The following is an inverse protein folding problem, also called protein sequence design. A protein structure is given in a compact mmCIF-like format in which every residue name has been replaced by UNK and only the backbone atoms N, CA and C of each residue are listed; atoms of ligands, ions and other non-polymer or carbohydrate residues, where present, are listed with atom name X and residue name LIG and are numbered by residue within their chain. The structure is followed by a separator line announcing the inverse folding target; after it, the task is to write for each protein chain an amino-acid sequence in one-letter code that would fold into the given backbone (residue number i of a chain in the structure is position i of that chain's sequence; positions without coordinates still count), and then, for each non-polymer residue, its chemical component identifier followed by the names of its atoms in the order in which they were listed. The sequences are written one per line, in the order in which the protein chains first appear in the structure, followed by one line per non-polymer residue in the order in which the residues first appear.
data_IF_160946897558
#
_entry.id   IF_160946897558
#
_cell.length_a   1.000
_cell.length_b   1.000
_cell.length_c   1.000
_cell.angle_alpha   90.00
_cell.angle_beta   90.00
_cell.angle_gamma   90.00
#
_symmetry.space_group_name_H-M   'P 1'
#
loop_
_entity.id
_entity.type
_entity.pdbx_description
1 polymer ?
#
# COMPACT_ATOMS: atom_id res chain seq x y z
N UNK A 1 -5.85 -7.62 18.46
CA UNK A 1 -5.21 -7.07 16.77
C UNK A 1 -6.27 -6.82 16.12
N UNK A 2 -5.71 -5.37 15.28
CA UNK A 2 -6.69 -5.38 14.26
C UNK A 2 -6.77 -6.33 12.73
N UNK A 3 -8.12 -7.14 12.70
CA UNK A 3 -8.36 -8.24 11.52
C UNK A 3 -7.05 -7.62 10.13
N UNK A 4 -6.87 -8.73 9.34
CA UNK A 4 -6.00 -8.11 8.00
C UNK A 4 -6.93 -6.71 7.39
N UNK A 5 -8.25 -7.39 7.30
CA UNK A 5 -9.39 -6.24 6.55
C UNK A 5 -9.26 -4.76 6.79
N UNK A 6 -9.14 -4.63 8.39
CA UNK A 6 -8.78 -3.59 8.80
C UNK A 6 -7.83 -2.84 8.50
N UNK A 7 -6.93 -3.96 8.31
CA UNK A 7 -5.43 -3.22 7.47
C UNK A 7 -5.22 -2.63 6.52
N UNK A 8 -5.97 -3.54 5.91
CA UNK A 8 -5.80 -3.48 4.54
C UNK A 8 -6.87 -2.18 4.03
N UNK A 9 -7.62 -2.06 4.59
CA UNK A 9 -8.48 -0.82 4.35
C UNK A 9 -8.08 0.36 4.58
N UNK A 10 -7.10 0.39 5.60
CA UNK A 10 -6.49 1.82 6.33
C UNK A 10 -5.41 1.93 5.12
N UNK A 11 -4.69 1.01 4.76
CA UNK A 11 -3.42 1.31 3.87
C UNK A 11 -4.27 1.59 2.39
N UNK A 12 -5.48 1.30 2.27
CA UNK A 12 -6.46 1.81 0.60
C UNK A 12 -6.57 2.80 0.92
N UNK A 13 -7.41 3.49 2.24
CA UNK A 13 -7.84 5.15 2.51
C UNK A 13 -6.25 5.95 2.42
N UNK A 14 -5.41 5.76 2.98
CA UNK A 14 -3.95 5.86 2.97
C UNK A 14 -3.20 5.98 1.26
N UNK A 15 -3.55 5.39 0.79
CA UNK A 15 -3.32 5.74 -0.57
C UNK A 15 -4.04 6.52 -1.43
N UNK A 16 -5.80 6.68 -1.23
CA UNK A 16 -6.65 7.31 -1.55
C UNK A 16 -6.35 9.03 -1.31
N UNK A 17 -6.09 9.23 -0.41
CA UNK A 17 -6.41 10.55 0.37
C UNK A 17 -4.51 11.07 -0.35
N UNK A 18 -3.39 10.25 -0.27
CA UNK A 18 -2.58 10.82 -0.74
C UNK A 18 -2.46 10.90 -2.01
N UNK A 19 -3.34 10.35 -2.82
CA UNK A 19 -2.99 10.63 -4.44
C UNK A 19 -4.13 12.20 -4.46
N UNK A 20 -5.04 12.05 -3.88
CA UNK A 20 -5.63 13.31 -3.90
C UNK A 20 -4.62 14.40 -3.64
N UNK A 21 -4.24 14.66 -2.89
CA UNK A 21 -2.45 15.09 -2.33
C UNK A 21 -2.07 15.63 -3.34
N UNK A 22 -1.62 14.80 -4.58
CA UNK A 22 -1.11 15.30 -5.93
C UNK A 22 -1.75 16.11 -6.64
N UNK A 23 -3.12 16.53 -6.54
CA UNK A 23 -4.02 17.14 -7.13
C UNK A 23 -3.35 18.86 -6.98
N UNK A 24 -3.39 18.97 -5.87
CA UNK A 24 -2.78 20.13 -5.04
C UNK A 24 -1.71 20.27 -5.90
N UNK A 25 -1.45 22.01 -5.30
CA UNK A 25 -0.32 22.61 -5.59
C UNK A 25 0.88 22.76 -4.67
N UNK A 26 1.44 21.19 -4.50
CA UNK A 26 2.18 21.00 -3.30
C UNK A 26 3.70 21.18 -3.43
N UNK A 27 4.56 21.46 -2.70
CA UNK A 27 6.14 21.43 -2.71
C UNK A 27 6.82 19.97 -3.73
N UNK A 28 7.54 19.69 -4.13
CA UNK A 28 8.44 18.95 -4.75
C UNK A 28 8.91 17.89 -4.12
N UNK A 29 9.18 18.61 -2.65
CA UNK A 29 10.01 17.38 -1.64
C UNK A 29 8.26 16.70 -0.68
N UNK A 30 7.72 17.51 -1.15
CA UNK A 30 6.12 16.82 -0.14
C UNK A 30 5.73 15.83 -1.44
N UNK A 31 5.34 15.96 -2.93
CA UNK A 31 5.22 14.98 -3.64
C UNK A 31 6.48 13.89 -3.57
N UNK A 32 7.40 13.58 -3.49
CA UNK A 32 8.44 12.77 -3.55
C UNK A 32 7.79 11.82 -1.80
N UNK A 33 7.95 12.55 -0.56
CA UNK A 33 7.57 12.33 0.77
C UNK A 33 6.32 11.15 0.18
N UNK A 34 4.39 11.97 -0.53
CA UNK A 34 3.62 11.41 -0.96
C UNK A 34 3.70 9.93 -2.08
N UNK A 35 5.08 10.13 -3.06
CA UNK A 35 4.98 8.96 -3.57
C UNK A 35 5.77 8.22 -2.76
N UNK A 36 6.83 8.09 -1.78
CA UNK A 36 7.11 7.06 -1.18
C UNK A 36 5.96 6.19 0.33
N UNK A 37 5.23 6.91 0.69
CA UNK A 37 4.28 6.62 1.04
C UNK A 37 3.31 5.92 0.77
N UNK A 38 2.11 5.86 -0.82
CA UNK A 38 1.87 5.37 -1.60
C UNK A 38 2.23 4.47 -1.53
N UNK A 39 3.49 4.05 -2.35
CA UNK A 39 4.80 2.60 -2.45
C UNK A 39 4.47 1.73 -1.20
N UNK A 40 5.17 2.43 0.24
CA UNK A 40 4.46 1.54 1.00
C UNK A 40 3.25 1.38 1.51
N UNK A 41 1.90 1.86 1.52
CA UNK A 41 0.63 1.48 1.71
C UNK A 41 0.54 0.78 0.57
N UNK A 42 0.66 1.09 -0.73
CA UNK A 42 0.31 -0.39 -1.76
C UNK A 42 0.80 -1.62 -1.56
N UNK A 43 2.47 -1.68 -1.19
CA UNK A 43 3.13 -3.01 -0.92
C UNK A 43 2.26 -3.57 0.26
N UNK A 44 1.81 -2.77 1.59
CA UNK A 44 1.48 -3.74 2.34
C UNK A 44 0.11 -3.90 2.19
N UNK A 45 -0.82 -3.13 1.43
CA UNK A 45 -2.13 -3.93 1.24
C UNK A 45 -2.19 -5.03 0.31
N UNK A 46 -1.05 -5.18 -0.95
CA UNK A 46 -0.76 -6.08 -1.30
C UNK A 46 -0.48 -7.68 -0.72
N UNK A 47 0.70 -6.76 0.05
CA UNK A 47 0.67 -8.38 1.38
C UNK A 47 -0.31 -9.13 1.82
N UNK A 48 -1.17 -8.15 2.24
CA UNK A 48 -2.40 -8.67 3.10
C UNK A 48 -3.68 -8.90 2.64
N UNK A 49 -3.47 -8.70 0.57
CA UNK A 49 -4.84 -9.01 0.20
C UNK A 49 -4.01 -10.31 -0.39
N UNK A 50 -2.89 -10.78 -0.38
CA UNK A 50 -2.58 -11.86 -0.92
C UNK A 50 -2.96 -13.04 -0.12
N UNK A 51 -3.56 -13.94 -1.08
CA UNK A 51 -4.20 -14.80 -0.48
C UNK A 51 -3.46 -15.82 0.02
N UNK A 52 -3.32 -16.10 1.61
CA UNK A 52 -2.96 -17.14 2.32
C UNK A 52 -2.89 -18.20 1.75
N UNK A 53 -1.97 -18.84 1.54
CA UNK A 53 -1.41 -20.39 0.43
C UNK A 53 -1.01 -20.49 -0.94
N UNK A 54 -1.13 -19.21 -1.44
CA UNK A 54 -0.40 -19.22 -2.77
C UNK A 54 0.70 -19.40 -2.71
N UNK A 55 1.57 -19.16 -2.36
CA UNK A 55 3.14 -19.56 -2.13
C UNK A 55 3.22 -20.70 -2.51
N UNK A 56 3.54 -21.12 -4.13
CA UNK A 56 4.04 -22.16 -5.23
C UNK A 56 5.40 -21.93 -4.53
N UNK A 57 5.76 -22.75 -3.51
CA UNK A 57 7.61 -22.49 -3.93
C UNK A 57 7.59 -23.84 -5.04
N UNK A 58 8.18 -23.58 -5.91
CA UNK A 58 8.83 -23.87 -6.85
C UNK A 58 10.69 -24.85 -6.68
N UNK A 59 9.98 -25.41 -6.11
CA UNK A 59 10.92 -26.11 -5.68
C UNK A 59 11.52 -27.02 -6.74
N UNK A 60 12.13 -26.41 -7.86
CA UNK A 60 12.82 -28.00 -8.63
C UNK A 60 13.59 -28.89 -8.21
N UNK A 61 13.63 -30.03 -8.19
CA UNK A 61 13.80 -30.98 -7.79
C UNK A 61 15.21 -31.22 -9.01
#
# INVERSE_FOLDING_TARGET
MLSTDKLSNAFQAIVEEAEKLKEYDVPDPVKAGLSTIVSIAKHQNDIRKSATGSCKATHAA
#
